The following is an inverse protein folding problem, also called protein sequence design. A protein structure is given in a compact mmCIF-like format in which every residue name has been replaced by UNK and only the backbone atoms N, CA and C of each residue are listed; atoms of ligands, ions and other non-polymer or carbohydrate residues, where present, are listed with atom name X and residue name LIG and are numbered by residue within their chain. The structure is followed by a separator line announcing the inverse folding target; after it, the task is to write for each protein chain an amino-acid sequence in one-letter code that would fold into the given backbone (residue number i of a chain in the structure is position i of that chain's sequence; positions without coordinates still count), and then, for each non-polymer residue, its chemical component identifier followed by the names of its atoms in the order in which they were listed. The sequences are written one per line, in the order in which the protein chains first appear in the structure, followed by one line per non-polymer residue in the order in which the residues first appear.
data_IF_039158933957
#
_entry.id   IF_039158933957
#
_cell.length_a   1.000
_cell.length_b   1.000
_cell.length_c   1.000
_cell.angle_alpha   90.00
_cell.angle_beta   90.00
_cell.angle_gamma   90.00
#
_symmetry.space_group_name_H-M   'P 1'
#
loop_
_entity.id
_entity.type
_entity.pdbx_description
1 polymer ?
#
# COMPACT_ATOMS: atom_id res chain seq x y z
N UNK A 1 -15.74 -16.56 -26.25
CA UNK A 1 -14.91 -15.23 -26.11
C UNK A 1 -14.06 -15.47 -25.40
N UNK A 2 -12.89 -16.74 -24.99
CA UNK A 2 -11.83 -16.95 -25.10
C UNK A 2 -10.97 -16.51 -25.94
N UNK A 3 -11.56 -17.66 -26.63
CA UNK A 3 -10.55 -18.17 -28.26
C UNK A 3 -11.19 -16.61 -29.08
N UNK A 4 -12.09 -15.56 -29.03
CA UNK A 4 -12.55 -14.54 -29.84
C UNK A 4 -10.58 -13.83 -29.16
N UNK A 5 -10.95 -13.20 -27.87
CA UNK A 5 -9.53 -12.53 -27.09
C UNK A 5 -8.37 -13.13 -27.50
N UNK A 6 -8.10 -14.51 -27.97
CA UNK A 6 -6.93 -14.87 -28.01
C UNK A 6 -6.60 -14.41 -29.93
N UNK A 7 -7.58 -14.50 -30.77
CA UNK A 7 -7.98 -14.17 -31.92
C UNK A 7 -7.52 -12.53 -32.04
N UNK A 8 -8.08 -11.70 -31.23
CA UNK A 8 -7.59 -10.79 -31.54
C UNK A 8 -6.07 -10.40 -30.65
N UNK A 9 -5.72 -11.16 -29.86
CA UNK A 9 -4.20 -10.89 -29.13
C UNK A 9 -3.53 -11.32 -30.36
N UNK A 10 -3.26 -12.53 -31.12
CA UNK A 10 -2.92 -12.74 -32.33
C UNK A 10 -2.80 -11.57 -33.76
N UNK A 11 -3.95 -10.89 -33.76
CA UNK A 11 -3.87 -9.85 -34.72
C UNK A 11 -3.36 -8.10 -34.50
N UNK A 12 -3.20 -8.03 -32.64
CA UNK A 12 -3.08 -6.94 -32.20
C UNK A 12 -1.52 -6.63 -32.67
N UNK A 13 -1.28 -5.49 -33.20
CA UNK A 13 -0.11 -5.10 -33.72
C UNK A 13 0.99 -4.41 -32.02
N UNK A 14 -0.39 -3.91 -31.31
CA UNK A 14 0.66 -3.34 -30.11
C UNK A 14 0.72 -4.43 -29.04
N UNK A 15 2.51 -3.97 -28.64
CA UNK A 15 2.03 -5.14 -27.42
C UNK A 15 1.69 -5.37 -26.18
N UNK A 16 0.97 -4.01 -25.73
CA UNK A 16 -0.09 -3.93 -25.00
C UNK A 16 -1.60 -4.30 -24.75
N UNK A 17 -1.76 -3.89 -25.97
CA UNK A 17 -3.28 -4.60 -26.68
C UNK A 17 -3.07 -5.96 -26.15
N UNK A 18 -2.38 -6.36 -27.17
CA UNK A 18 -1.74 -8.00 -27.34
C UNK A 18 -1.99 -9.34 -25.87
N UNK A 19 -0.94 -8.58 -25.01
CA UNK A 19 -0.92 -8.95 -23.43
C UNK A 19 -2.93 -9.01 -23.11
N UNK A 20 -2.93 -7.58 -23.24
CA UNK A 20 -4.30 -7.57 -22.61
C UNK A 20 -5.62 -8.66 -23.22
N UNK A 21 -5.06 -9.15 -24.19
CA UNK A 21 -6.11 -10.01 -24.91
C UNK A 21 -5.66 -11.42 -24.31
N UNK A 22 -4.40 -11.60 -24.36
CA UNK A 22 -4.01 -12.93 -24.53
C UNK A 22 -4.08 -13.49 -22.69
N UNK A 23 -4.22 -12.35 -21.66
CA UNK A 23 -4.17 -12.50 -20.57
C UNK A 23 -5.84 -12.70 -20.47
N UNK A 24 -6.80 -12.28 -20.61
CA UNK A 24 -8.12 -11.96 -20.68
C UNK A 24 -8.45 -13.45 -21.17
N UNK A 25 -8.37 -14.15 -22.20
CA UNK A 25 -8.01 -15.37 -23.06
C UNK A 25 -7.78 -16.53 -21.70
N UNK A 26 -6.69 -16.20 -21.52
CA UNK A 26 -5.70 -17.44 -20.40
C UNK A 26 -6.72 -17.01 -19.05
N UNK A 27 -7.02 -16.19 -18.31
CA UNK A 27 -7.86 -16.11 -17.20
C UNK A 27 -9.28 -16.71 -17.51
N UNK A 28 -9.99 -16.51 -18.65
CA UNK A 28 -11.44 -17.38 -18.97
C UNK A 28 -11.04 -18.35 -19.00
N UNK A 29 -9.89 -19.58 -19.31
CA UNK A 29 -9.57 -20.81 -19.52
C UNK A 29 -9.45 -21.47 -18.38
N UNK A 30 -8.58 -20.55 -17.70
CA UNK A 30 -7.82 -21.18 -16.49
C UNK A 30 -7.92 -20.46 -15.36
N UNK A 31 -8.51 -19.72 -15.04
CA UNK A 31 -8.66 -18.54 -14.17
C UNK A 31 -7.93 -17.20 -13.91
N UNK A 32 -7.41 -17.28 -12.93
CA UNK A 32 -5.92 -16.28 -12.24
C UNK A 32 -4.90 -17.39 -12.13
N UNK A 33 -3.73 -16.72 -12.86
CA UNK A 33 -2.56 -17.71 -13.15
C UNK A 33 -1.85 -17.65 -11.59
N UNK A 34 -1.11 -18.69 -10.83
CA UNK A 34 -0.94 -18.71 -9.70
C UNK A 34 0.51 -17.57 -9.77
N UNK A 35 0.22 -16.52 -9.45
CA UNK A 35 1.31 -16.08 -9.26
C UNK A 35 2.73 -15.95 -8.32
N UNK A 36 3.56 -15.86 -9.11
CA UNK A 36 4.34 -15.86 -7.57
C UNK A 36 4.42 -14.39 -7.05
N UNK A 37 4.28 -14.26 -5.90
CA UNK A 37 3.85 -13.32 -4.64
C UNK A 37 5.40 -12.33 -5.58
N UNK A 38 5.31 -11.56 -6.27
CA UNK A 38 6.10 -10.04 -6.39
C UNK A 38 6.33 -9.54 -5.57
N UNK A 39 7.70 -9.61 -4.22
CA UNK A 39 7.93 -9.11 -2.98
C UNK A 39 8.85 -7.51 -3.68
N UNK A 40 8.79 -6.54 -3.78
CA UNK A 40 9.71 -6.03 -3.95
C UNK A 40 10.94 -6.26 -3.37
N UNK A 41 12.18 -6.08 -3.57
CA UNK A 41 13.36 -6.26 -3.84
C UNK A 41 13.65 -4.79 -2.38
N UNK A 42 14.11 -5.11 -1.26
CA UNK A 42 14.72 -4.02 -0.29
C UNK A 42 15.36 -2.85 -1.15
N UNK A 43 16.28 -3.01 -1.92
CA UNK A 43 16.53 -2.23 -2.82
C UNK A 43 15.44 -1.31 -3.42
N UNK A 44 14.78 -2.15 -4.05
CA UNK A 44 13.74 -0.81 -4.64
C UNK A 44 12.95 -0.02 -3.27
N UNK A 45 13.03 -0.73 -2.24
CA UNK A 45 11.71 0.08 -1.39
C UNK A 45 12.43 1.13 -0.92
N UNK A 46 14.13 1.45 -1.12
CA UNK A 46 15.14 2.39 -0.66
C UNK A 46 15.15 3.19 -1.75
N UNK A 47 14.39 2.94 -3.10
CA UNK A 47 15.02 4.31 -3.61
C UNK A 47 13.41 4.94 -3.48
N UNK A 48 12.32 4.28 -3.38
CA UNK A 48 11.31 5.22 -3.20
C UNK A 48 11.53 5.89 -2.13
N UNK A 49 10.79 7.62 -2.44
CA UNK A 49 11.26 9.09 -1.70
C UNK A 49 9.78 8.64 -0.79
N UNK A 50 10.37 9.25 0.43
CA UNK A 50 8.97 9.03 1.81
C UNK A 50 7.94 9.48 1.34
N UNK A 51 8.29 10.52 0.74
CA UNK A 51 6.66 11.85 0.26
C UNK A 51 5.81 10.81 -0.42
N UNK A 52 6.55 10.17 -1.58
CA UNK A 52 5.80 8.97 -2.57
C UNK A 52 5.11 8.32 -1.61
N UNK A 53 5.57 7.55 -0.17
CA UNK A 53 4.73 6.62 0.01
C UNK A 53 3.73 7.15 0.79
N UNK A 54 3.50 8.22 1.46
CA UNK A 54 2.18 9.27 1.83
C UNK A 54 1.31 9.28 0.50
N UNK A 55 1.78 9.61 -0.43
CA UNK A 55 0.99 9.83 -1.41
C UNK A 55 0.15 8.95 -2.41
N UNK A 56 1.00 7.76 -1.95
CA UNK A 56 0.35 6.68 -2.13
C UNK A 56 -0.51 6.06 -1.45
N UNK A 57 -0.23 6.16 0.33
CA UNK A 57 -1.57 6.18 1.37
C UNK A 57 -2.53 6.84 1.02
N UNK A 58 -2.47 8.15 0.80
CA UNK A 58 -3.61 9.09 0.47
C UNK A 58 -4.42 8.27 -0.41
N UNK A 59 -4.01 8.19 -1.75
CA UNK A 59 -5.09 7.04 -2.99
C UNK A 59 -6.07 5.94 -1.83
N UNK A 60 -5.05 5.78 -0.96
CA UNK A 60 -5.48 3.94 -0.78
C UNK A 60 -6.91 4.31 0.53
N UNK A 61 -6.85 5.58 1.25
CA UNK A 61 -7.88 5.80 2.09
C UNK A 61 -9.25 5.55 1.92
N UNK A 62 -9.79 4.58 2.69
CA UNK A 62 -11.08 4.59 2.77
C UNK A 62 -12.16 5.68 3.43
N UNK A 63 -12.52 6.59 2.31
CA UNK A 63 -13.33 7.61 3.12
C UNK A 63 -14.88 7.21 3.85
N UNK A 64 -15.45 6.13 3.54
CA UNK A 64 -16.65 5.55 3.82
C UNK A 64 -16.18 4.95 5.23
N UNK A 65 -14.58 4.25 5.85
CA UNK A 65 -14.88 3.81 6.85
C UNK A 65 -13.89 4.56 8.09
N UNK A 66 -13.68 6.16 7.31
CA UNK A 66 -13.38 7.14 8.54
C UNK A 66 -14.31 7.70 9.44
N UNK A 67 -15.67 7.36 9.28
CA UNK A 67 -16.96 8.05 9.53
C UNK A 67 -16.78 9.43 11.02
N UNK A 68 -16.24 10.49 10.05
CA UNK A 68 -15.72 11.76 10.43
C UNK A 68 -14.45 11.58 11.87
N UNK A 69 -13.90 10.59 12.13
CA UNK A 69 -13.12 10.62 13.04
C UNK A 69 -11.72 11.46 12.38
N UNK A 70 -11.09 11.96 13.76
CA UNK A 70 -9.61 12.73 13.35
C UNK A 70 -8.72 12.29 13.88
N UNK A 71 -8.14 11.63 13.23
CA UNK A 71 -6.99 10.53 13.68
C UNK A 71 -5.52 11.20 13.44
N UNK A 72 -4.25 11.36 14.23
CA UNK A 72 -3.32 11.97 14.21
C UNK A 72 -1.63 10.94 14.67
N UNK A 73 -1.27 10.52 13.68
CA UNK A 73 -0.21 9.45 13.68
C UNK A 73 1.16 10.26 13.88
N UNK A 74 2.41 10.22 14.50
CA UNK A 74 3.55 10.62 14.75
C UNK A 74 4.05 9.39 13.63
N UNK A 75 5.10 9.98 13.01
CA UNK A 75 6.12 9.32 12.13
C UNK A 75 7.58 9.62 12.46
N UNK A 76 8.04 9.34 13.54
CA UNK A 76 9.58 9.50 13.79
C UNK A 76 10.74 8.51 13.06
N UNK A 77 11.47 8.99 11.87
CA UNK A 77 12.31 8.44 11.46
C UNK A 77 13.34 8.91 11.96
N UNK A 78 14.10 7.89 12.61
CA UNK A 78 15.83 7.62 13.21
C UNK A 78 16.60 8.32 12.61
N UNK A 79 16.66 8.59 11.10
CA UNK A 79 17.36 9.04 10.06
C UNK A 79 16.97 9.79 9.49
N UNK A 80 15.63 10.35 9.09
CA UNK A 80 15.65 11.55 8.44
C UNK A 80 14.26 12.45 9.60
N UNK A 81 13.96 13.75 9.11
CA UNK A 81 13.38 14.45 10.21
C UNK A 81 11.39 14.01 10.60
N UNK A 82 10.70 14.17 11.37
CA UNK A 82 9.95 13.36 11.56
C UNK A 82 8.44 14.34 10.75
N UNK A 83 7.54 13.00 10.61
CA UNK A 83 6.40 13.69 9.99
C UNK A 83 5.13 13.42 10.87
N UNK A 84 4.13 14.20 11.28
CA UNK A 84 3.01 14.10 11.49
C UNK A 84 1.61 13.85 10.31
N UNK A 85 1.01 12.73 10.58
CA UNK A 85 0.01 12.33 9.71
C UNK A 85 -1.05 12.69 10.62
N UNK A 86 -2.56 13.16 9.54
CA UNK A 86 -3.32 13.36 10.03
C UNK A 86 -4.41 13.09 9.37
N UNK A 87 -5.12 12.23 9.20
CA UNK A 87 -6.77 11.66 8.76
C UNK A 87 -7.90 12.50 9.74
N UNK A 88 -7.95 13.53 8.61
CA UNK A 88 -9.47 14.69 9.09
C UNK A 88 -10.34 14.76 7.44
N UNK A 89 -11.29 14.63 7.87
CA UNK A 89 -12.50 15.37 6.71
C UNK A 89 -12.25 14.50 5.24
N UNK A 90 -12.15 13.23 5.96
CA UNK A 90 -11.83 12.09 5.17
C UNK A 90 -10.46 12.17 4.14
N UNK A 91 -9.27 12.67 4.71
CA UNK A 91 -8.73 13.00 3.75
C UNK A 91 -7.42 12.74 4.59
N UNK A 92 -6.34 11.81 3.95
CA UNK A 92 -4.74 12.27 4.97
C UNK A 92 -3.70 13.29 4.22
N UNK A 93 -3.54 13.97 5.32
CA UNK A 93 -2.75 15.10 4.86
C UNK A 93 -1.60 14.57 6.05
N UNK A 94 -0.27 14.98 5.63
CA UNK A 94 1.22 15.07 6.43
C UNK A 94 1.77 16.47 6.33
N UNK A 95 2.58 16.68 7.10
CA UNK A 95 3.42 17.47 7.36
C UNK A 95 5.10 16.65 7.74
N UNK A 96 6.24 17.20 7.26
CA UNK A 96 7.48 17.34 7.60
C UNK A 96 8.19 18.19 8.59
N UNK A 97 8.90 18.02 9.22
CA UNK A 97 9.79 18.48 10.46
C UNK A 97 9.19 19.40 11.24
N UNK A 98 7.79 18.55 12.16
CA UNK A 98 6.69 19.45 13.14
C UNK A 98 6.71 18.58 13.86
N UNK A 99 6.58 19.07 15.02
CA UNK A 99 6.28 18.53 16.72
C UNK A 99 5.47 17.62 16.30
N UNK A 100 5.68 16.62 16.98
CA UNK A 100 5.07 15.11 17.14
C UNK A 100 4.18 14.98 18.94
N UNK A 101 3.77 16.02 19.33
CA UNK A 101 3.45 16.17 20.58
C UNK A 101 1.56 16.47 20.81
N UNK A 102 0.98 16.33 19.21
CA UNK A 102 -0.46 16.42 19.43
C UNK A 102 -0.87 14.89 18.64
N UNK A 103 0.49 14.23 18.14
CA UNK A 103 0.21 13.08 17.83
C UNK A 103 -0.41 11.75 18.93
N UNK A 104 -1.57 11.19 18.46
CA UNK A 104 -2.22 10.51 19.70
C UNK A 104 -1.14 9.11 19.85
N UNK A 105 -0.68 8.48 18.73
CA UNK A 105 0.63 7.53 18.77
C UNK A 105 1.55 7.86 17.60
N UNK A 106 2.96 7.48 17.92
CA UNK A 106 4.10 7.59 17.30
C UNK A 106 4.76 6.47 17.21
N UNK A 107 5.29 6.23 16.24
CA UNK A 107 6.10 5.31 15.19
C UNK A 107 7.39 5.35 15.15
N UNK A 108 8.07 5.27 15.72
CA UNK A 108 10.00 5.31 15.72
C UNK A 108 10.38 4.07 14.67
N UNK A 109 10.97 4.54 13.32
CA UNK A 109 11.27 3.39 12.84
C UNK A 109 12.35 4.17 11.79
N UNK A 110 13.27 3.16 11.25
CA UNK A 110 13.71 3.94 9.86
C UNK A 110 13.60 4.03 8.33
N UNK A 111 13.95 5.17 7.92
CA UNK A 111 13.08 5.44 6.84
C UNK A 111 12.95 4.02 6.04
N UNK A 112 14.11 3.57 5.97
CA UNK A 112 14.07 2.09 4.84
C UNK A 112 13.15 1.24 5.48
N UNK A 113 12.93 0.84 7.00
CA UNK A 113 11.92 -0.18 7.50
C UNK A 113 10.75 0.11 7.34
N UNK A 114 10.35 1.64 7.37
CA UNK A 114 8.97 1.98 7.04
C UNK A 114 8.64 1.91 5.76
N UNK A 115 9.68 2.23 4.97
CA UNK A 115 9.18 1.93 3.70
C UNK A 115 8.85 0.57 3.00
N UNK A 116 9.61 -0.47 3.76
CA UNK A 116 9.43 -2.02 3.81
C UNK A 116 8.03 -2.74 4.25
N UNK A 117 7.76 -1.88 5.06
CA UNK A 117 6.67 -2.38 6.20
C UNK A 117 5.76 -1.58 5.18
N UNK A 118 5.56 -0.36 4.54
CA UNK A 118 4.11 -0.12 3.54
C UNK A 118 4.32 -0.58 2.54
N UNK A 119 5.31 -1.12 2.03
CA UNK A 119 5.50 -2.08 0.95
C UNK A 119 5.06 -3.93 1.02
N UNK A 120 4.81 -3.86 2.09
CA UNK A 120 4.75 -5.87 2.57
C UNK A 120 5.91 -6.15 2.43
N UNK A 121 6.86 -6.13 2.25
CA UNK A 121 8.38 -6.42 2.21
C UNK A 121 8.20 -7.19 4.11
N UNK A 122 8.20 -6.45 5.06
CA UNK A 122 8.46 -6.67 6.47
C UNK A 122 7.28 -6.46 6.99
N UNK A 123 6.97 -7.34 8.35
CA UNK A 123 6.17 -7.55 9.07
C UNK A 123 6.49 -6.56 10.45
N UNK A 124 5.17 -6.06 11.03
CA UNK A 124 5.56 -4.95 12.25
C UNK A 124 5.89 -5.96 13.12
N UNK A 125 5.59 -7.24 13.43
CA UNK A 125 6.00 -8.17 14.58
C UNK A 125 7.11 -8.43 14.78
N UNK A 126 7.47 -8.63 12.86
CA UNK A 126 8.70 -8.64 13.00
C UNK A 126 9.81 -8.23 13.18
N UNK A 127 9.38 -6.56 13.05
CA UNK A 127 10.34 -5.26 13.31
C UNK A 127 10.54 -4.90 14.80
N UNK A 128 9.23 -5.30 15.62
CA UNK A 128 9.00 -4.94 16.89
C UNK A 128 9.81 -5.87 17.81
N UNK A 129 9.84 -7.20 17.48
CA UNK A 129 10.71 -8.59 18.15
C UNK A 129 12.34 -7.94 17.86
N UNK A 130 12.23 -7.52 16.49
CA UNK A 130 14.09 -7.30 16.18
C UNK A 130 14.18 -5.65 16.83
N UNK A 131 13.25 -5.17 17.54
CA UNK A 131 13.69 -3.52 18.47
C UNK A 131 13.89 -2.50 17.18
N UNK A 132 13.46 -2.61 16.34
CA UNK A 132 13.80 -1.79 14.54
C UNK A 132 12.33 -0.80 14.59
N UNK A 133 11.16 -1.32 15.56
CA UNK A 133 9.94 -0.08 15.39
C UNK A 133 9.62 -0.34 16.91
N UNK A 134 9.50 0.52 17.37
CA UNK A 134 9.04 1.03 18.48
C UNK A 134 7.53 2.10 18.54
N UNK A 135 6.70 1.80 19.44
CA UNK A 135 5.55 2.51 19.52
C UNK A 135 4.84 3.46 20.89
N UNK A 136 5.13 4.10 20.56
CA UNK A 136 4.92 5.32 21.70
C UNK A 136 3.04 5.93 21.81
N UNK A 137 2.61 5.94 22.41
CA UNK A 137 1.25 6.80 23.03
C UNK A 137 0.25 5.19 22.32
N UNK A 138 -0.93 5.16 22.03
CA UNK A 138 -2.15 4.33 22.00
C UNK A 138 -1.69 3.51 21.18
N UNK A 139 -1.48 2.20 20.56
CA UNK A 139 -1.56 1.50 19.89
C UNK A 139 -2.56 1.13 19.27
N UNK A 140 -3.76 1.02 20.06
CA UNK A 140 -4.83 1.17 19.16
C UNK A 140 -5.31 1.96 18.19
N UNK A 141 -4.99 3.27 18.23
CA UNK A 141 -5.05 4.42 17.08
C UNK A 141 -4.32 3.78 16.02
N UNK A 142 -2.63 3.08 15.92
CA UNK A 142 -2.36 2.75 14.67
C UNK A 142 -2.93 1.42 14.35
N UNK A 143 -3.74 0.61 14.67
CA UNK A 143 -4.00 -0.28 14.36
C UNK A 143 -5.80 0.04 13.52
N UNK A 144 -6.52 1.51 14.44
CA UNK A 144 -7.48 1.53 13.78
C UNK A 144 -6.86 2.42 12.05
N UNK A 145 -5.77 3.48 12.29
CA UNK A 145 -5.16 3.70 11.00
C UNK A 145 -5.06 3.18 10.21
N UNK A 146 -4.47 2.06 10.34
CA UNK A 146 -4.13 0.84 9.64
C UNK A 146 -5.44 0.20 8.40
N UNK A 147 -6.36 0.17 9.59
CA UNK A 147 -7.91 -0.33 8.80
C UNK A 147 -8.22 0.46 7.77
N UNK A 148 -7.57 1.77 7.72
CA UNK A 148 -8.72 3.15 6.80
C UNK A 148 -7.83 2.56 5.59
N UNK A 149 -6.87 1.84 4.89
CA UNK A 149 -6.19 2.37 3.69
C UNK A 149 -6.80 0.55 3.39
N UNK A 150 -6.93 0.82 1.77
CA UNK A 150 -7.29 -0.15 1.13
C UNK A 150 -6.37 -1.20 0.93
N UNK A 151 -6.55 -2.48 0.78
CA UNK A 151 -5.31 -3.53 0.71
C UNK A 151 -5.44 -3.97 -0.75
N UNK A 152 -5.34 -3.02 -1.76
CA UNK A 152 -5.54 -3.40 -3.26
C UNK A 152 -4.65 -4.95 -3.69
N UNK A 153 -5.38 -5.52 -4.11
CA UNK A 153 -5.35 -7.49 -4.29
C UNK A 153 -4.28 -6.97 -5.15
N UNK A 154 -2.86 -7.39 -5.06
CA UNK A 154 -1.85 -7.73 -6.56
C UNK A 154 -2.42 -8.32 -7.66
N UNK A 155 -3.28 -9.15 -7.71
CA UNK A 155 -4.10 -9.23 -8.76
C UNK A 155 -5.68 -9.55 -8.67
N UNK A 156 -6.02 -8.93 -9.49
CA UNK A 156 -7.50 -8.67 -9.80
C UNK A 156 -7.57 -9.27 -11.64
N UNK A 157 -9.25 -9.87 -11.34
CA UNK A 157 -9.31 -10.66 -13.11
C UNK A 157 -9.71 -9.26 -13.90
N UNK A 158 -9.09 -9.20 -15.25
CA UNK A 158 -9.31 -8.31 -16.64
C UNK A 158 -10.62 -8.81 -17.15
N UNK A 159 -11.21 -9.79 -16.99
CA UNK A 159 -12.51 -9.69 -18.12
C UNK A 159 -13.68 -10.67 -17.08
N UNK A 160 -12.94 -11.50 -15.72
CA UNK A 160 -14.27 -12.16 -15.20
C UNK A 160 -14.20 -11.34 -13.94
N UNK A 161 -15.71 -11.05 -13.54
CA UNK A 161 -15.74 -10.51 -12.38
C UNK A 161 -15.45 -10.36 -11.29
N UNK A 162 -14.73 -9.44 -10.49
CA UNK A 162 -14.35 -9.88 -8.99
C UNK A 162 -15.43 -10.37 -8.63
N UNK A 163 -14.89 -11.25 -7.73
CA UNK A 163 -16.38 -12.33 -6.59
C UNK A 163 -16.27 -11.21 -5.04
N UNK A 164 -17.37 -11.00 -4.88
CA UNK A 164 -17.94 -9.91 -4.11
C UNK A 164 -17.96 -10.36 -2.51
#
# INVERSE_FOLDING_TARGET
LADTLEQLGYQSESATWRNFFLCGALELREGLPPTRDFVPSSGMAAGIPIDQVFKTMAVRLLPDQVDGEVIQVGIDLNDDAPFLLSIENCVLNYWRDVSLSDASAILKISSNDFKALMLGILDAMTLINEGRLEIEGDANILMRFRTLFDQFPRRFPIVTPLES
#
